data_IF_920970927172
#
_entry.id   IF_920970927172
#
_cell.length_a   1.000
_cell.length_b   1.000
_cell.length_c   1.000
_cell.angle_alpha   90.00
_cell.angle_beta   90.00
_cell.angle_gamma   90.00
#
_symmetry.space_group_name_H-M   'P 1'
#
loop_
_entity.id
_entity.type
_entity.pdbx_description
1 polymer ?
#
# COMPACT_ATOMS: atom_id res chain seq x y z
N UNK A 1 -20.75 -14.62 -52.96
CA UNK A 1 -19.23 -14.29 -53.16
C UNK A 1 -18.58 -14.21 -51.97
N UNK A 2 -18.05 -15.05 -51.00
CA UNK A 2 -17.73 -15.56 -50.32
C UNK A 2 -15.65 -15.30 -49.80
N UNK A 3 -15.48 -14.78 -48.82
CA UNK A 3 -14.25 -14.69 -48.65
C UNK A 3 -14.18 -13.30 -47.65
N UNK A 4 -13.57 -13.48 -46.57
CA UNK A 4 -13.16 -12.61 -45.27
C UNK A 4 -14.13 -13.18 -44.23
N UNK A 5 -13.90 -13.96 -43.55
CA UNK A 5 -14.45 -14.66 -42.41
C UNK A 5 -12.81 -14.90 -41.87
N UNK A 6 -11.81 -13.81 -41.79
CA UNK A 6 -10.64 -14.11 -41.01
C UNK A 6 -10.76 -14.38 -39.65
N UNK A 7 -10.36 -15.51 -38.60
CA UNK A 7 -10.53 -15.97 -36.84
C UNK A 7 -9.07 -15.06 -36.76
N UNK A 8 -9.45 -14.07 -36.46
CA UNK A 8 -8.72 -13.28 -35.13
C UNK A 8 -8.42 -13.70 -33.64
N UNK A 9 -10.09 -14.45 -33.39
CA UNK A 9 -9.46 -14.97 -31.99
C UNK A 9 -9.29 -16.97 -31.97
N UNK A 10 -8.43 -17.48 -32.55
CA UNK A 10 -7.91 -18.75 -32.12
C UNK A 10 -6.72 -18.47 -30.76
N UNK A 11 -7.61 -18.45 -29.65
CA UNK A 11 -6.59 -18.57 -28.23
C UNK A 11 -5.64 -19.68 -28.64
N UNK A 12 -4.58 -19.63 -28.68
CA UNK A 12 -3.67 -20.75 -27.35
C UNK A 12 -4.03 -21.10 -26.49
N UNK A 13 -4.75 -21.91 -25.94
CA UNK A 13 -5.08 -22.26 -24.81
C UNK A 13 -4.83 -23.27 -24.25
N UNK A 14 -3.68 -24.10 -24.96
CA UNK A 14 -2.83 -24.74 -24.62
C UNK A 14 -1.35 -24.92 -24.41
N UNK A 15 -1.13 -23.76 -23.73
CA UNK A 15 0.12 -23.59 -23.26
C UNK A 15 -0.02 -22.99 -21.74
N UNK A 16 -1.56 -22.47 -21.46
CA UNK A 16 -1.55 -22.19 -19.94
C UNK A 16 -1.46 -23.10 -19.13
N UNK A 17 -1.69 -24.26 -18.81
CA UNK A 17 -2.43 -25.45 -18.30
C UNK A 17 -0.89 -26.02 -17.82
N UNK A 18 0.16 -26.06 -18.69
CA UNK A 18 1.68 -26.88 -17.86
C UNK A 18 2.07 -25.71 -16.93
N UNK A 19 2.08 -24.75 -16.66
CA UNK A 19 2.82 -24.02 -15.91
C UNK A 19 2.10 -23.78 -14.59
N UNK A 20 1.11 -24.47 -14.16
CA UNK A 20 -0.04 -24.06 -13.56
C UNK A 20 0.07 -24.48 -11.79
N UNK A 21 1.14 -25.79 -12.33
CA UNK A 21 1.09 -26.96 -11.08
C UNK A 21 2.55 -27.32 -10.11
N UNK A 22 3.51 -25.87 -10.56
CA UNK A 22 5.13 -25.85 -9.57
C UNK A 22 4.92 -24.89 -8.28
N UNK A 23 3.77 -24.08 -7.96
CA UNK A 23 4.35 -23.35 -7.24
C UNK A 23 2.54 -23.53 -5.97
N UNK A 24 2.91 -24.23 -4.64
CA UNK A 24 1.23 -23.77 -4.13
C UNK A 24 0.73 -22.72 -4.02
N UNK A 25 1.25 -21.44 -4.64
CA UNK A 25 0.61 -20.37 -4.85
C UNK A 25 -0.88 -20.47 -5.59
N UNK A 26 -1.71 -19.65 -5.11
CA UNK A 26 -3.08 -19.71 -5.73
C UNK A 26 -3.01 -19.09 -6.82
N UNK A 27 -2.54 -18.26 -7.42
CA UNK A 27 -1.98 -17.89 -8.75
C UNK A 27 -1.03 -18.38 -8.92
N UNK A 28 -0.77 -18.96 -10.34
CA UNK A 28 0.65 -18.99 -11.29
C UNK A 28 1.11 -17.44 -11.79
N UNK A 29 2.08 -17.58 -11.14
CA UNK A 29 3.08 -16.48 -11.66
C UNK A 29 4.02 -16.76 -12.92
N UNK A 30 4.23 -15.73 -13.94
CA UNK A 30 4.89 -15.93 -15.08
C UNK A 30 6.22 -15.69 -14.72
N UNK A 31 7.51 -16.95 -14.33
CA UNK A 31 8.77 -17.06 -14.37
C UNK A 31 9.82 -16.26 -14.82
N UNK A 32 9.29 -15.24 -16.48
CA UNK A 32 9.52 -14.68 -16.50
C UNK A 32 10.14 -12.77 -15.76
N UNK A 33 8.70 -12.84 -14.68
CA UNK A 33 9.01 -11.37 -14.03
C UNK A 33 9.28 -11.61 -12.96
N UNK A 34 10.13 -12.82 -11.86
CA UNK A 34 11.07 -12.57 -11.37
C UNK A 34 12.23 -12.97 -11.96
N UNK A 35 12.97 -11.71 -11.64
CA UNK A 35 14.38 -11.90 -11.73
C UNK A 35 15.19 -13.30 -11.28
N UNK A 36 15.78 -13.67 -11.87
CA UNK A 36 16.55 -15.32 -11.36
C UNK A 36 17.10 -15.10 -10.11
N UNK A 37 17.55 -13.99 -9.71
CA UNK A 37 18.20 -13.44 -8.70
C UNK A 37 16.98 -12.68 -7.00
N UNK A 38 15.90 -12.86 -7.31
CA UNK A 38 14.86 -12.39 -6.33
C UNK A 38 14.82 -13.93 -5.87
N UNK A 39 14.98 -13.59 -4.10
CA UNK A 39 15.07 -14.99 -3.33
C UNK A 39 13.33 -14.67 -2.95
N UNK A 40 12.63 -13.36 -2.77
CA UNK A 40 11.47 -12.83 -2.49
C UNK A 40 10.27 -12.43 -3.15
N UNK A 41 8.70 -13.10 -2.61
CA UNK A 41 7.67 -13.66 -3.23
C UNK A 41 7.30 -11.53 -3.42
N UNK A 42 6.88 -11.23 -4.25
CA UNK A 42 6.86 -9.66 -4.64
C UNK A 42 5.30 -9.43 -3.31
N UNK A 43 5.95 -7.73 -2.81
CA UNK A 43 5.05 -7.33 -2.05
C UNK A 43 3.40 -7.37 -2.57
N UNK A 44 2.61 -7.28 -1.48
CA UNK A 44 1.18 -7.57 -1.79
C UNK A 44 0.77 -6.36 -1.24
N UNK A 45 1.85 -5.26 -0.51
CA UNK A 45 1.33 -3.96 -0.19
C UNK A 45 0.80 -4.18 1.33
N UNK A 46 0.28 -3.23 1.80
CA UNK A 46 0.06 -2.98 3.74
C UNK A 46 -1.25 -4.08 3.96
N UNK A 47 -0.63 -4.92 5.10
CA UNK A 47 -1.70 -5.96 5.33
C UNK A 47 -1.23 -6.19 7.59
N UNK A 48 -2.08 -6.98 7.70
CA UNK A 48 -1.92 -7.58 9.31
C UNK A 48 -0.21 -7.75 9.56
N UNK A 49 -0.10 -6.74 10.35
CA UNK A 49 1.49 -6.61 11.06
C UNK A 49 2.69 -5.94 9.81
N UNK A 50 1.87 -5.24 8.99
CA UNK A 50 3.19 -4.75 8.10
C UNK A 50 3.70 -3.20 8.96
N UNK A 51 5.33 -3.53 8.83
CA UNK A 51 5.81 -2.69 9.86
C UNK A 51 5.77 -1.33 8.83
N UNK A 52 5.93 0.19 9.30
CA UNK A 52 5.73 1.51 8.91
C UNK A 52 6.87 2.28 9.47
N UNK A 53 7.23 2.98 8.44
CA UNK A 53 8.09 4.45 9.17
C UNK A 53 6.69 5.41 9.29
N UNK A 54 7.04 6.02 10.87
CA UNK A 54 6.69 7.40 10.87
C UNK A 54 7.41 8.45 10.22
N UNK A 55 6.50 9.06 9.60
CA UNK A 55 7.46 10.38 8.62
C UNK A 55 6.77 11.93 9.58
N UNK A 56 6.09 11.82 10.28
CA UNK A 56 5.85 13.47 10.90
C UNK A 56 6.52 13.44 12.08
N UNK A 57 6.62 14.83 12.52
CA UNK A 57 7.63 14.85 13.62
C UNK A 57 7.36 15.38 14.84
N UNK A 58 6.28 13.87 15.15
CA UNK A 58 5.84 13.54 16.51
C UNK A 58 6.90 12.75 17.16
N UNK A 59 6.62 13.55 18.98
CA UNK A 59 7.57 12.19 19.79
C UNK A 59 7.52 11.07 20.00
N UNK A 60 6.41 10.58 19.11
CA UNK A 60 5.74 9.13 19.59
C UNK A 60 6.47 8.40 18.46
N UNK A 61 6.53 9.18 16.98
CA UNK A 61 6.82 8.83 15.79
C UNK A 61 8.34 8.55 15.78
N UNK A 62 9.17 9.72 16.50
CA UNK A 62 10.80 9.73 16.64
C UNK A 62 11.35 8.82 17.20
N UNK A 63 10.38 8.35 18.52
CA UNK A 63 10.87 7.74 19.68
C UNK A 63 10.66 6.40 19.12
N UNK A 64 9.58 5.92 18.03
CA UNK A 64 9.44 4.80 17.46
C UNK A 64 10.50 4.26 16.73
N UNK A 65 10.62 4.82 16.01
CA UNK A 65 12.22 4.81 14.70
C UNK A 65 13.41 4.58 15.38
N UNK A 66 13.39 5.76 16.36
CA UNK A 66 14.57 4.95 17.49
C UNK A 66 14.90 4.05 18.13
N UNK A 67 13.64 3.59 18.58
CA UNK A 67 13.95 2.68 19.76
C UNK A 67 13.86 1.25 18.75
N UNK A 68 14.10 0.97 17.60
CA UNK A 68 14.13 -0.31 16.41
C UNK A 68 12.57 -0.85 16.86
N UNK A 69 11.94 -0.29 17.68
CA UNK A 69 10.29 -1.18 17.44
C UNK A 69 9.18 -0.20 16.73
N UNK A 70 9.34 -0.32 15.02
CA UNK A 70 8.40 0.17 14.63
C UNK A 70 7.14 0.05 14.06
N UNK A 71 6.29 0.95 14.32
CA UNK A 71 4.88 1.17 14.21
C UNK A 71 4.60 0.11 13.23
N UNK A 72 3.49 -1.01 13.41
CA UNK A 72 2.93 -2.40 12.65
C UNK A 72 1.34 -1.95 12.24
N UNK A 73 1.09 -2.23 11.21
CA UNK A 73 -0.65 -2.24 11.11
C UNK A 73 -1.28 -3.62 11.69
N UNK A 74 -2.67 -2.95 12.68
CA UNK A 74 -3.56 -3.67 13.27
C UNK A 74 -4.87 -4.22 12.12
N UNK A 75 -5.21 -2.71 11.69
CA UNK A 75 -6.60 -2.50 11.15
C UNK A 75 -6.53 -1.51 10.58
N UNK A 76 -7.01 -2.11 9.09
CA UNK A 76 -7.47 -1.20 8.12
C UNK A 76 -8.73 -0.75 7.80
N UNK A 77 -9.35 0.67 8.56
CA UNK A 77 -10.42 1.24 8.17
C UNK A 77 -11.00 1.23 6.72
N UNK A 78 -11.85 0.40 6.08
CA UNK A 78 -12.14 -0.01 4.34
C UNK A 78 -13.56 -0.73 5.14
N UNK A 79 -14.43 0.20 4.20
CA UNK A 79 -16.14 -0.72 4.32
C UNK A 79 -15.78 -1.01 3.15
N UNK A 80 -17.05 -2.35 2.76
CA UNK A 80 -17.68 -2.99 1.97
C UNK A 80 -16.53 -4.62 1.48
N UNK A 81 -15.91 -4.69 2.93
CA UNK A 81 -14.89 -5.75 2.41
C UNK A 81 -15.01 -6.83 3.05
N UNK A 82 -14.94 -8.29 3.63
CA UNK A 82 -15.12 -9.07 4.13
C UNK A 82 -14.47 -9.00 5.63
N UNK A 83 -14.86 -8.72 6.31
CA UNK A 83 -14.22 -8.62 7.70
C UNK A 83 -13.25 -9.58 8.15
N UNK A 84 -13.91 -10.58 7.97
CA UNK A 84 -12.78 -12.16 7.93
C UNK A 84 -11.24 -11.81 7.26
N UNK A 85 -11.10 -11.32 6.58
CA UNK A 85 -10.22 -11.07 5.46
C UNK A 85 -9.54 -9.68 5.44
N UNK A 86 -8.49 -9.12 6.34
CA UNK A 86 -8.23 -7.76 6.91
C UNK A 86 -8.36 -7.08 5.02
N UNK A 87 -8.55 -6.03 4.62
CA UNK A 87 -8.60 -5.59 3.26
C UNK A 87 -6.68 -5.09 3.28
N UNK A 88 -6.24 -5.09 2.18
CA UNK A 88 -5.16 -4.38 2.25
C UNK A 88 -5.32 -2.55 1.97
N UNK A 89 -4.71 -2.13 2.82
CA UNK A 89 -4.51 -0.42 2.72
C UNK A 89 -3.79 0.19 1.12
N UNK A 90 -4.68 0.76 0.98
CA UNK A 90 -3.80 1.73 0.04
C UNK A 90 -3.73 2.98 0.44
N UNK A 91 -2.96 4.13 -0.60
CA UNK A 91 -2.60 5.54 -0.17
C UNK A 91 -3.92 6.18 -0.13
N UNK A 92 -3.74 6.44 1.49
CA UNK A 92 -4.60 7.63 1.44
C UNK A 92 -5.65 6.99 3.20
N UNK A 93 -5.59 5.07 2.87
CA UNK A 93 -6.41 5.27 3.79
C UNK A 93 -6.09 5.12 5.52
N UNK A 94 -7.33 5.38 6.29
CA UNK A 94 -6.97 5.46 7.68
C UNK A 94 -6.69 3.86 8.04
N UNK A 95 -5.76 3.77 9.20
CA UNK A 95 -5.10 2.46 9.91
C UNK A 95 -4.61 2.59 11.22
N UNK A 96 -5.32 1.59 12.07
CA UNK A 96 -4.96 1.43 13.23
C UNK A 96 -3.67 0.73 13.14
N UNK A 97 -3.04 1.62 14.11
CA UNK A 97 -1.59 1.25 14.21
C UNK A 97 -1.26 0.94 15.56
N UNK A 98 -0.55 0.37 15.98
CA UNK A 98 0.84 0.07 17.20
C UNK A 98 1.47 0.28 17.06
N UNK A 99 2.24 1.42 18.25
CA UNK A 99 3.42 2.23 18.23
C UNK A 99 3.45 2.55 19.65
N UNK A 100 4.88 2.19 20.00
CA UNK A 100 5.34 2.24 21.60
C UNK A 100 4.48 1.63 22.58
N UNK A 101 3.88 0.31 22.13
CA UNK A 101 2.89 -0.18 23.18
C UNK A 101 1.35 0.39 23.10
N UNK A 102 1.15 1.74 22.42
CA UNK A 102 -0.06 2.56 22.27
C UNK A 102 -0.55 1.88 20.79
N UNK A 103 -2.37 2.13 20.90
CA UNK A 103 -3.20 2.31 19.82
C UNK A 103 -2.82 3.35 19.24
N UNK A 104 -2.58 4.38 17.85
CA UNK A 104 -3.02 5.07 17.22
C UNK A 104 -3.75 5.16 15.82
N UNK A 105 -4.63 6.04 15.55
CA UNK A 105 -4.84 6.33 14.21
C UNK A 105 -3.95 6.90 13.48
N UNK A 106 -3.61 6.55 11.98
CA UNK A 106 -2.26 6.59 10.97
C UNK A 106 -3.20 6.91 9.81
N UNK A 107 -2.52 7.73 9.15
CA UNK A 107 -2.94 7.73 7.11
C UNK A 107 -1.48 7.13 6.90
N UNK A 108 -2.17 6.74 5.68
CA UNK A 108 -1.20 5.97 4.66
C UNK A 108 -0.58 6.64 3.89
N UNK A 109 0.62 7.42 3.69
CA UNK A 109 1.06 8.09 2.85
C UNK A 109 1.89 7.61 1.49
N UNK A 110 2.61 6.26 2.23
CA UNK A 110 3.68 5.90 1.22
C UNK A 110 3.79 4.28 1.03
N UNK A 111 3.29 3.45 0.34
CA UNK A 111 2.84 2.09 -0.06
C UNK A 111 4.07 1.69 -0.73
N UNK A 112 4.91 0.38 0.13
CA UNK A 112 5.29 0.07 -1.13
C UNK A 112 4.93 -1.32 -1.83
N UNK A 113 4.17 -1.52 -2.62
CA UNK A 113 3.15 -2.47 -3.75
C UNK A 113 4.14 -2.93 -4.77
N UNK A 114 4.56 -3.95 -5.22
CA UNK A 114 4.44 -4.11 -6.34
C UNK A 114 3.79 -4.05 -7.34
N UNK A 115 4.45 -3.90 -8.74
CA UNK A 115 3.34 -3.46 -10.03
C UNK A 115 2.01 -4.29 -10.01
N UNK A 116 2.39 -5.55 -10.17
CA UNK A 116 1.53 -6.30 -10.19
C UNK A 116 0.13 -5.95 -9.63
N UNK A 117 0.13 -5.90 -8.47
CA UNK A 117 -0.65 -5.92 -7.47
C UNK A 117 -1.59 -4.45 -7.15
N UNK A 118 -0.26 -3.32 -8.17
CA UNK A 118 -0.61 -1.69 -7.66
C UNK A 118 -1.50 -1.75 -9.03
N UNK A 119 -2.54 -0.29 -9.14
CA UNK A 119 -3.11 -0.39 -9.78
C UNK A 119 -2.06 1.04 -10.66
N UNK A 120 -2.48 0.49 -12.26
CA UNK A 120 -1.66 1.63 -12.76
C UNK A 120 -1.93 2.93 -12.90
N UNK A 121 -0.91 4.08 -12.46
CA UNK A 121 -1.30 5.70 -12.00
C UNK A 121 -0.88 5.86 -10.82
N UNK A 122 -1.38 4.50 -9.75
CA UNK A 122 -0.89 4.88 -8.43
C UNK A 122 0.58 4.69 -7.84
N UNK A 123 1.87 5.92 -7.62
CA UNK A 123 2.55 6.30 -7.40
C UNK A 123 3.17 5.12 -6.02
N UNK A 124 4.30 4.50 -5.96
CA UNK A 124 5.04 3.70 -5.30
C UNK A 124 6.14 4.25 -4.73
N UNK A 125 6.44 3.64 -2.85
CA UNK A 125 7.82 4.38 -2.11
C UNK A 125 8.18 3.10 -2.03
N UNK A 126 9.64 2.91 -1.68
CA UNK A 126 9.98 2.25 -1.31
C UNK A 126 10.02 1.56 0.14
N UNK A 127 9.35 2.49 1.16
CA UNK A 127 9.02 2.32 2.14
C UNK A 127 7.93 2.59 2.64
N UNK A 128 7.29 1.87 3.66
CA UNK A 128 5.44 2.16 4.05
C UNK A 128 5.86 3.32 5.05
N UNK A 129 5.22 4.59 4.69
CA UNK A 129 4.89 5.63 5.42
C UNK A 129 3.49 5.34 5.80
N UNK A 130 3.81 6.26 7.20
CA UNK A 130 2.59 7.01 7.86
C UNK A 130 2.46 7.99 8.48
N UNK A 131 1.49 8.78 8.70
CA UNK A 131 1.32 10.23 9.61
C UNK A 131 0.32 10.03 10.55
N UNK A 132 0.57 9.76 11.89
CA UNK A 132 -0.06 9.28 13.27
C UNK A 132 -1.10 10.61 13.03
N UNK A 133 -2.19 9.85 13.54
CA UNK A 133 -3.58 10.75 13.99
C UNK A 133 -3.68 10.84 15.34
N UNK A 134 -4.48 12.01 15.83
CA UNK A 134 -4.84 11.60 17.46
C UNK A 134 -6.43 11.42 17.41
N UNK A 135 -7.05 10.58 18.28
CA UNK A 135 -8.54 10.38 18.08
C UNK A 135 -9.52 11.08 17.18
N UNK A 136 -9.52 12.08 17.39
CA UNK A 136 -9.99 12.98 16.61
C UNK A 136 -9.99 13.23 15.44
N UNK A 137 -8.81 12.51 14.32
CA UNK A 137 -8.27 11.96 12.99
C UNK A 137 -7.24 13.87 12.79
N UNK A 138 -7.00 13.99 13.87
CA UNK A 138 -5.90 15.43 13.29
C UNK A 138 -4.51 15.21 13.52
N UNK A 139 -3.44 15.28 12.68
CA UNK A 139 -2.13 15.24 12.57
C UNK A 139 -1.88 14.94 13.79
N UNK A 140 -0.90 14.36 14.42
CA UNK A 140 0.07 14.56 15.55
C UNK A 140 0.99 15.36 15.75
N UNK A 141 1.68 15.33 14.63
CA UNK A 141 3.05 16.25 13.86
C UNK A 141 2.53 17.63 13.33
N UNK A 142 3.46 18.60 13.64
CA UNK A 142 3.52 19.87 12.79
C UNK A 142 4.23 19.40 11.64
N UNK A 143 5.07 18.49 11.33
CA UNK A 143 5.34 18.69 9.91
C UNK A 143 5.56 17.37 9.17
N UNK A 144 5.62 17.37 7.98
CA UNK A 144 6.08 15.60 7.43
C UNK A 144 6.92 16.34 6.83
N UNK A 145 8.12 15.47 6.84
CA UNK A 145 9.49 15.01 6.73
C UNK A 145 9.76 14.72 5.15
N UNK A 146 8.98 13.46 4.98
CA UNK A 146 9.08 12.83 3.46
C UNK A 146 8.46 13.79 2.33
N UNK A 147 8.40 13.51 1.23
CA UNK A 147 7.47 14.29 0.26
C UNK A 147 6.28 13.14 0.21
N UNK A 148 5.02 13.71 -0.29
CA UNK A 148 3.70 13.09 -0.26
C UNK A 148 3.51 12.95 -1.42
N UNK A 149 2.87 11.87 -1.83
CA UNK A 149 2.60 11.31 -3.59
C UNK A 149 0.94 12.13 -3.90
N UNK A 150 1.59 12.91 -4.91
CA UNK A 150 0.77 14.46 -5.68
C UNK A 150 -0.86 13.88 -5.55
N UNK A 151 -0.72 12.14 -6.05
CA UNK A 151 -2.10 11.01 -6.22
C UNK A 151 -2.73 11.22 -4.96
N UNK A 152 -2.18 11.87 -3.18
CA UNK A 152 -3.41 11.95 -2.71
C UNK A 152 -3.71 13.32 -2.47
N UNK A 153 -3.71 13.88 -3.29
CA UNK A 153 -4.27 15.52 -3.61
C UNK A 153 -5.85 15.21 -4.15
N UNK A 154 -6.22 14.14 -4.45
CA UNK A 154 -7.43 13.65 -4.74
C UNK A 154 -8.33 13.75 -3.61
N UNK A 155 -7.96 13.53 -2.27
CA UNK A 155 -8.97 13.08 -1.16
C UNK A 155 -8.61 14.70 -0.40
N UNK A 156 -7.99 16.14 -1.00
CA UNK A 156 -8.32 17.11 -0.76
C UNK A 156 -9.94 17.11 0.08
N UNK A 157 -11.09 16.97 -0.99
CA UNK A 157 -12.40 16.89 0.18
C UNK A 157 -12.54 16.33 1.07
N UNK A 158 -12.09 15.68 2.19
CA UNK A 158 -12.18 15.02 2.84
C UNK A 158 -11.56 15.95 4.32
N UNK A 159 -11.67 16.86 5.08
CA UNK A 159 -11.76 17.57 5.66
C UNK A 159 -10.02 17.74 6.82
N UNK A 160 -10.48 15.56 7.10
CA UNK A 160 -9.05 15.75 8.12
C UNK A 160 -8.40 15.56 7.30
N UNK A 161 -8.28 14.74 6.24
CA UNK A 161 -6.69 14.64 5.43
C UNK A 161 -6.39 15.98 4.82
N UNK A 162 -7.19 16.78 4.27
CA UNK A 162 -7.02 18.18 4.66
C UNK A 162 -6.07 18.82 5.36
N UNK A 163 -6.05 18.77 6.76
CA UNK A 163 -5.00 19.81 7.21
C UNK A 163 -3.66 18.46 7.16
N UNK A 164 -3.31 17.30 6.96
CA UNK A 164 -2.36 16.67 7.04
C UNK A 164 -1.93 16.87 5.36
N UNK A 165 -2.32 17.56 4.38
CA UNK A 165 -2.12 17.71 3.30
C UNK A 165 -1.61 19.05 3.15
N UNK A 166 -1.61 19.84 4.26
CA UNK A 166 -1.35 21.15 4.17
C UNK A 166 -0.17 21.27 5.38
N UNK A 167 0.33 19.99 6.15
CA UNK A 167 1.74 20.38 6.76
C UNK A 167 2.77 19.73 5.29
N UNK A 168 2.61 18.84 4.52
CA UNK A 168 3.31 18.69 3.30
C UNK A 168 4.20 19.64 2.74
N UNK A 169 5.49 19.59 2.54
CA UNK A 169 6.38 20.66 1.84
C UNK A 169 7.11 20.37 0.71
N UNK A 170 6.57 19.00 0.14
CA UNK A 170 7.37 18.34 -1.25
C UNK A 170 5.93 17.56 -1.54
N UNK A 171 5.78 17.95 -2.85
CA UNK A 171 4.82 16.42 -3.40
C UNK A 171 5.85 15.95 -4.32
N UNK A 172 5.24 14.96 -5.14
CA UNK A 172 5.92 14.18 -5.83
C UNK A 172 5.05 13.52 -6.38
#
# INVERSE_FOLDING_TARGET
>A
MNSLKGRLCETKNLMWNVFSKASGRWYPQPEYELSRHRSRPPCPGIHRMTRFLVVDNSPLGKEANTSGRPAYCIHVYKQGKRAKHMPHATLGDKVLVAIQGQMKKAYVVGANTHVHYRKHGVPSTDTNNIILLNDEGNPLGNRITSPIPAYLLKNRDKPQFSKVLALAKKYI
#
